data_IF_194764985490
#
_entry.id   IF_194764985490
#
_cell.length_a   1.000
_cell.length_b   1.000
_cell.length_c   1.000
_cell.angle_alpha   90.00
_cell.angle_beta   90.00
_cell.angle_gamma   90.00
#
_symmetry.space_group_name_H-M   'P 1'
#
loop_
_entity.id
_entity.type
_entity.pdbx_description
1 polymer ?
#
# COMPACT_ATOMS: atom_id res chain seq x y z
N UNK A 1 19.94 -5.57 -1.87
CA UNK A 1 20.05 -4.04 -1.54
C UNK A 1 19.09 -3.89 -1.54
N UNK A 2 18.74 -2.43 -0.48
CA UNK A 2 17.42 -2.28 0.14
C UNK A 2 16.50 -2.27 -1.01
N UNK A 3 17.47 -1.75 -2.28
CA UNK A 3 16.46 -1.11 -3.43
C UNK A 3 15.35 -2.63 -3.69
N UNK A 4 16.65 -3.49 -4.23
CA UNK A 4 15.68 -4.99 -4.48
C UNK A 4 14.58 -5.57 -3.08
N UNK A 5 15.22 -4.86 -1.91
CA UNK A 5 14.34 -5.48 -1.22
C UNK A 5 13.12 -4.94 -1.15
N UNK A 6 12.70 -3.93 -1.40
CA UNK A 6 11.65 -2.48 -1.53
C UNK A 6 10.42 -3.15 -2.87
N UNK A 7 11.67 -3.71 -4.12
CA UNK A 7 10.86 -4.47 -4.90
C UNK A 7 10.16 -5.74 -4.43
N UNK A 8 10.71 -6.23 -4.00
CA UNK A 8 10.08 -7.88 -3.37
C UNK A 8 9.16 -7.46 -2.63
N UNK A 9 8.63 -6.35 -1.88
CA UNK A 9 7.80 -6.03 -0.67
C UNK A 9 6.44 -5.63 -1.85
N UNK A 10 6.85 -4.58 -2.91
CA UNK A 10 5.81 -4.15 -3.65
C UNK A 10 5.19 -5.33 -4.37
N UNK A 11 6.08 -5.94 -5.07
CA UNK A 11 5.35 -7.41 -5.60
C UNK A 11 4.58 -8.18 -4.64
N UNK A 12 4.98 -8.55 -3.58
CA UNK A 12 4.12 -8.83 -2.59
C UNK A 12 3.03 -8.26 -2.01
N UNK A 13 2.85 -6.93 -2.16
CA UNK A 13 1.68 -6.05 -2.13
C UNK A 13 0.76 -6.14 -3.17
N UNK A 14 0.90 -6.01 -4.65
CA UNK A 14 0.42 -6.62 -5.51
C UNK A 14 -0.17 -8.11 -5.58
N UNK A 15 0.75 -8.82 -4.95
CA UNK A 15 0.13 -10.14 -5.16
C UNK A 15 -1.44 -10.61 -3.91
N UNK A 16 -1.01 -9.58 -3.29
CA UNK A 16 -2.32 -9.81 -2.49
C UNK A 16 -3.64 -8.97 -2.76
N UNK A 17 -3.69 -7.93 -3.81
CA UNK A 17 -4.01 -7.01 -4.33
C UNK A 17 -5.13 -7.82 -5.57
N UNK A 18 -4.10 -8.77 -6.20
CA UNK A 18 -4.61 -9.84 -7.32
C UNK A 18 -5.72 -10.74 -6.82
N UNK A 19 -5.60 -10.86 -5.55
CA UNK A 19 -6.10 -12.34 -5.33
C UNK A 19 -7.40 -10.97 -4.79
N UNK A 20 -7.97 -10.15 -5.21
CA UNK A 20 -9.18 -9.80 -4.65
C UNK A 20 -9.58 -9.29 -2.95
N UNK A 21 -9.19 -10.06 -2.65
CA UNK A 21 -9.45 -9.54 -0.99
C UNK A 21 -8.17 -10.12 -0.11
N UNK A 22 -7.19 -9.08 0.56
CA UNK A 22 -6.25 -9.98 1.52
C UNK A 22 -7.75 -10.72 2.12
N UNK A 23 -7.09 -11.89 2.17
CA UNK A 23 -8.05 -13.31 2.72
C UNK A 23 -6.92 -12.82 4.49
N UNK A 24 -7.44 -13.36 5.57
CA UNK A 24 -6.44 -13.45 6.71
C UNK A 24 -5.48 -13.87 6.54
N UNK A 25 -5.13 -14.77 5.62
CA UNK A 25 -4.01 -15.61 5.23
C UNK A 25 -2.45 -14.84 4.59
N UNK A 26 -3.48 -14.14 3.75
CA UNK A 26 -2.64 -13.18 2.84
C UNK A 26 -2.07 -12.10 3.17
N UNK A 27 -2.84 -11.44 4.07
CA UNK A 27 -2.07 -10.53 5.29
C UNK A 27 -0.92 -10.77 5.84
N UNK A 28 -1.00 -11.97 6.63
CA UNK A 28 -0.14 -12.82 7.53
C UNK A 28 1.20 -13.33 6.47
N UNK A 29 0.98 -13.69 5.47
CA UNK A 29 2.10 -13.70 4.47
C UNK A 29 2.60 -12.56 3.77
N UNK A 30 1.81 -11.31 4.05
CA UNK A 30 2.24 -10.36 4.01
C UNK A 30 3.16 -9.64 4.56
N UNK A 31 2.93 -9.68 6.21
CA UNK A 31 3.77 -9.47 7.29
C UNK A 31 5.24 -10.30 7.28
N UNK A 32 4.80 -11.66 7.60
CA UNK A 32 5.82 -12.74 7.06
C UNK A 32 7.45 -12.37 6.22
N UNK A 33 6.83 -12.14 5.20
CA UNK A 33 8.04 -11.30 4.38
C UNK A 33 8.42 -9.95 4.74
N UNK A 34 7.23 -9.09 4.96
CA UNK A 34 8.00 -8.12 5.53
C UNK A 34 9.01 -7.84 6.55
N UNK A 35 9.03 -8.68 7.63
CA UNK A 35 9.62 -9.59 8.84
C UNK A 35 11.05 -9.72 8.03
N UNK A 36 10.79 -10.80 7.30
CA UNK A 36 12.53 -11.13 6.73
C UNK A 36 13.01 -10.53 6.24
N UNK A 37 12.23 -9.58 4.98
CA UNK A 37 12.82 -8.04 4.33
C UNK A 37 13.36 -7.53 5.21
N UNK A 38 13.27 -7.21 6.44
CA UNK A 38 13.50 -6.20 7.43
C UNK A 38 14.95 -6.95 7.79
N UNK A 39 15.12 -8.37 8.33
CA UNK A 39 15.84 -9.22 8.41
C UNK A 39 17.42 -8.80 7.65
N UNK A 40 16.95 -9.60 6.32
CA UNK A 40 18.15 -9.17 5.29
C UNK A 40 18.84 -7.93 4.79
N UNK A 41 17.58 -6.77 4.68
CA UNK A 41 17.86 -5.05 3.97
C UNK A 41 18.31 -4.22 5.61
N UNK A 42 18.14 -5.03 6.72
CA UNK A 42 17.77 -3.80 7.81
C UNK A 42 16.58 -2.59 7.76
N UNK A 43 15.70 -2.79 6.65
CA UNK A 43 14.48 -2.22 6.86
C UNK A 43 14.02 -1.72 8.26
N UNK A 44 13.81 -0.69 8.92
CA UNK A 44 13.51 -0.23 9.85
C UNK A 44 11.91 -0.90 10.33
N UNK A 45 11.71 -0.53 11.33
CA UNK A 45 10.46 -0.84 11.83
C UNK A 45 9.32 0.17 11.64
N UNK A 46 10.23 1.17 11.87
CA UNK A 46 8.92 2.33 11.46
C UNK A 46 8.21 2.33 10.12
N UNK A 47 9.05 2.27 9.11
CA UNK A 47 9.25 2.01 7.80
C UNK A 47 7.62 0.57 7.60
N UNK A 48 8.58 -0.17 8.52
CA UNK A 48 7.08 -1.45 8.03
C UNK A 48 5.85 -1.11 8.79
N UNK A 49 5.92 -0.44 9.67
CA UNK A 49 4.62 -0.01 10.18
C UNK A 49 3.46 1.04 9.56
N UNK A 50 4.77 1.85 9.12
CA UNK A 50 4.07 2.79 7.93
C UNK A 50 3.42 1.94 6.52
N UNK A 51 3.83 1.30 6.11
CA UNK A 51 3.50 0.06 5.01
C UNK A 51 1.90 -0.91 5.24
N UNK A 52 2.15 -1.26 6.88
CA UNK A 52 0.78 -2.15 6.69
C UNK A 52 -0.13 -0.72 7.28
N UNK A 53 -0.13 0.30 7.80
CA UNK A 53 -1.07 1.43 7.48
C UNK A 53 -1.41 1.68 6.62
N UNK A 54 -0.99 1.93 5.29
CA UNK A 54 -1.32 2.25 4.31
C UNK A 54 -1.21 1.29 3.31
N UNK A 55 -1.27 0.28 3.39
CA UNK A 55 -1.72 -0.71 2.51
C UNK A 55 -3.41 -0.93 3.19
N UNK A 56 -3.83 -0.70 4.61
CA UNK A 56 -5.18 -1.28 4.82
C UNK A 56 -5.82 0.22 4.69
N UNK A 57 -4.91 0.90 4.57
CA UNK A 57 -5.96 2.44 4.08
C UNK A 57 -6.14 2.36 2.29
N UNK A 58 -5.40 2.10 1.85
CA UNK A 58 -5.22 2.18 0.48
C UNK A 58 -6.54 1.11 0.02
N UNK A 59 -6.57 -0.33 0.62
CA UNK A 59 -7.57 -1.05 0.33
C UNK A 59 -8.95 -0.54 1.05
N UNK A 60 -9.01 -0.14 1.67
CA UNK A 60 -10.55 0.55 2.52
C UNK A 60 -10.88 1.33 1.11
N UNK A 61 -9.76 2.68 0.68
CA UNK A 61 -10.44 3.49 -0.28
C UNK A 61 -10.42 2.72 -1.61
N UNK A 62 -10.08 1.68 -1.61
CA UNK A 62 -10.68 0.90 -2.84
C UNK A 62 -12.07 0.11 -2.72
N UNK A 63 -12.35 -0.07 -1.58
CA UNK A 63 -13.05 -0.44 -1.29
C UNK A 63 -14.68 0.50 -1.51
N UNK A 64 -14.23 1.56 -0.81
CA UNK A 64 -14.83 2.90 -1.16
C UNK A 64 -15.29 3.36 -2.22
N UNK A 65 -14.12 2.83 -3.60
CA UNK A 65 -14.60 3.91 -4.56
C UNK A 65 -14.66 2.80 -5.77
N UNK A 66 -15.64 1.81 -5.45
CA UNK A 66 -16.05 0.64 -6.83
C UNK A 66 -15.50 -0.39 -6.77
N UNK A 67 -13.98 -1.08 -6.33
CA UNK A 67 -13.35 -2.03 -6.37
C UNK A 67 -13.69 -3.09 -6.76
N UNK A 68 -14.47 -3.21 -5.69
CA UNK A 68 -15.67 -4.70 -6.39
C UNK A 68 -16.52 -4.91 -7.50
N UNK A 69 -17.09 -3.72 -7.68
CA UNK A 69 -18.32 -3.33 -8.70
C UNK A 69 -17.37 -2.75 -10.51
N UNK A 70 -16.32 -2.82 -9.84
CA UNK A 70 -15.06 -3.01 -11.49
C UNK A 70 -15.28 -1.19 -11.96
N UNK A 71 -15.63 0.11 -10.82
CA UNK A 71 -15.77 1.35 -11.09
C UNK A 71 -14.54 1.88 -10.85
N UNK A 72 -13.62 1.15 -9.94
CA UNK A 72 -12.50 1.50 -9.53
C UNK A 72 -11.01 2.12 -10.50
N UNK A 73 -10.81 3.53 -10.46
CA UNK A 73 -9.75 3.56 -11.40
C UNK A 73 -8.12 2.96 -10.66
N UNK A 74 -7.34 2.55 -11.37
CA UNK A 74 -6.17 2.17 -10.73
C UNK A 74 -4.91 2.78 -11.00
N UNK A 75 -5.08 3.46 -11.71
CA UNK A 75 -4.04 4.36 -12.54
C UNK A 75 -4.21 5.31 -12.40
N UNK A 76 -3.91 6.33 -11.20
CA UNK A 76 -3.76 7.55 -11.28
C UNK A 76 -2.43 8.26 -12.00
N UNK A 77 -2.83 8.80 -13.04
CA UNK A 77 -1.99 10.08 -13.63
C UNK A 77 -0.49 9.37 -14.46
N UNK A 78 -1.19 7.81 -14.76
CA UNK A 78 0.52 7.21 -15.30
C UNK A 78 0.69 6.10 -13.98
N UNK A 79 0.42 6.57 -13.01
CA UNK A 79 1.00 5.97 -11.61
C UNK A 79 0.14 5.25 -10.91
N UNK A 80 0.80 3.51 -10.52
CA UNK A 80 -0.36 2.76 -9.87
C UNK A 80 -1.11 3.74 -8.57
N UNK A 81 -1.77 3.36 -7.79
CA UNK A 81 -2.40 3.79 -6.95
C UNK A 81 -1.37 3.36 -5.45
N UNK A 82 -0.28 1.85 -5.80
CA UNK A 82 0.27 2.06 -4.49
C UNK A 82 1.55 2.69 -4.85
N UNK A 83 1.69 3.02 -5.81
CA UNK A 83 3.17 3.62 -5.91
C UNK A 83 2.52 5.52 -5.30
N UNK A 84 1.84 6.16 -5.63
CA UNK A 84 0.94 7.35 -4.90
C UNK A 84 1.00 7.16 -2.95
N UNK A 85 0.58 6.16 -2.84
CA UNK A 85 0.32 5.55 -1.25
C UNK A 85 1.77 5.80 -0.73
N UNK A 86 2.59 4.59 -1.76
CA UNK A 86 3.86 4.91 -1.00
C UNK A 86 4.70 6.25 -0.82
N UNK A 87 4.69 6.75 -2.00
CA UNK A 87 4.99 8.54 -1.53
C UNK A 87 4.49 9.09 -1.14
N UNK A 88 3.01 9.51 -0.69
CA UNK A 88 2.75 9.81 0.35
C UNK A 88 3.52 9.30 1.86
N UNK A 89 3.71 7.90 2.15
CA UNK A 89 4.11 7.40 3.07
C UNK A 89 5.74 8.05 3.93
N UNK A 90 6.38 7.98 2.64
CA UNK A 90 7.88 8.93 2.54
C UNK A 90 7.79 9.94 3.01
N UNK A 91 6.52 11.36 2.50
CA UNK A 91 6.47 12.21 3.09
C UNK A 91 6.24 12.39 4.88
N UNK A 92 5.55 11.12 5.61
CA UNK A 92 4.96 11.33 6.58
C UNK A 92 5.72 11.01 7.79
N UNK A 93 6.36 11.74 8.95
CA UNK A 93 7.16 11.83 9.69
C UNK A 93 5.75 10.62 10.87
N UNK A 94 4.49 10.45 10.90
CA UNK A 94 3.69 9.81 11.57
C UNK A 94 2.69 9.25 10.99
N UNK A 95 2.74 8.19 10.29
CA UNK A 95 1.36 7.86 9.39
C UNK A 95 0.20 7.52 10.21
N UNK A 96 -0.90 8.50 9.92
CA UNK A 96 -2.49 8.69 10.51
C UNK A 96 -3.21 8.11 9.02
N UNK A 97 -3.83 7.11 9.43
CA UNK A 97 -4.65 6.68 8.71
C UNK A 97 -5.45 7.43 8.48
N UNK A 98 -6.17 8.38 8.30
CA UNK A 98 -7.22 9.24 8.10
C UNK A 98 -6.35 10.27 7.39
N UNK A 99 -5.31 11.15 7.72
CA UNK A 99 -4.74 12.08 7.05
C UNK A 99 -4.13 11.34 5.48
N UNK A 100 -4.05 10.65 5.90
CA UNK A 100 -3.03 9.52 4.37
C UNK A 100 -4.89 9.03 3.34
N UNK A 101 -5.68 8.80 4.05
CA UNK A 101 -7.12 8.88 3.44
C UNK A 101 -7.45 9.72 2.93
N UNK A 102 -7.20 11.07 3.66
CA UNK A 102 -7.92 11.84 2.69
C UNK A 102 -6.23 12.75 1.82
N UNK A 103 -5.66 12.51 1.99
CA UNK A 103 -4.67 12.20 0.81
C UNK A 103 -4.86 11.50 -0.61
N UNK A 104 -4.95 10.73 -0.74
CA UNK A 104 -5.63 9.56 -1.67
C UNK A 104 -6.75 10.14 -1.82
N UNK A 105 -8.18 10.06 -1.15
CA UNK A 105 -9.29 10.89 -1.82
C UNK A 105 -8.81 12.24 -2.05
N UNK A 106 -7.89 13.17 -2.65
CA UNK A 106 -7.94 14.58 -3.06
C UNK A 106 -6.73 14.03 -4.51
N UNK A 107 -6.23 13.10 -4.36
CA UNK A 107 -5.93 13.03 -5.24
C UNK A 107 -6.53 12.18 -6.45
N UNK A 108 -7.36 11.47 -6.04
CA UNK A 108 -8.03 10.60 -7.12
C UNK A 108 -9.28 11.28 -7.35
N UNK A 109 -9.58 12.48 -6.93
CA UNK A 109 -10.60 13.33 -7.34
C UNK A 109 -10.16 13.75 -8.13
N UNK A 110 -8.85 14.56 -8.35
CA UNK A 110 -8.21 15.24 -10.06
C UNK A 110 -8.36 14.34 -10.75
N UNK A 111 -8.67 13.14 -10.76
CA UNK A 111 -8.13 12.03 -12.07
C UNK A 111 -9.72 11.72 -12.70
N UNK A 112 -10.47 11.95 -12.13
CA UNK A 112 -11.75 11.70 -12.14
C UNK A 112 -12.47 12.67 -13.77
#
# INVERSE_FOLDING_TARGET
SIVKEAEKLSYIALAIETHNMPSFSGVERFIDQFFRCCKVSGLSFTWLQKLYIGKNCLNKFRQDNGYKEGSYIKQWDGKEDNVVMVSHLEKMDDVSFEELYNKLKDEYSKIK
#
